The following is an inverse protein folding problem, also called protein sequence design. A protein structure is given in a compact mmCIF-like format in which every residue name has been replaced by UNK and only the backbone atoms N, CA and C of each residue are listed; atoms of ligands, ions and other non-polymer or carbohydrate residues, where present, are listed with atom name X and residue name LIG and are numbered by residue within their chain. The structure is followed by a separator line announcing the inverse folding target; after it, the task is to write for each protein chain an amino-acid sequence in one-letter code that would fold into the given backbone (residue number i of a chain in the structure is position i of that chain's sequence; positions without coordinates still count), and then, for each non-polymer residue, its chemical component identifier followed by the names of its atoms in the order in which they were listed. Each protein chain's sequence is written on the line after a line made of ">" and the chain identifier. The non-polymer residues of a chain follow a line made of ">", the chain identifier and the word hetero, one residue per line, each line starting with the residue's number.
data_IF_277844979305
#
_entry.id   IF_277844979305
#
_cell.length_a   1.000
_cell.length_b   1.000
_cell.length_c   1.000
_cell.angle_alpha   90.00
_cell.angle_beta   90.00
_cell.angle_gamma   90.00
#
_symmetry.space_group_name_H-M   'P 1'
#
loop_
_entity.id
_entity.type
_entity.pdbx_description
1 polymer ?
#
# COMPACT_ATOMS: atom_id res chain seq x y z
N UNK A 1 10.97 -54.94 1.70
CA UNK A 1 9.92 -56.32 1.31
C UNK A 1 10.13 -57.19 2.49
N UNK A 2 8.92 -57.63 2.35
CA UNK A 2 8.68 -58.93 3.17
C UNK A 2 9.78 -60.10 2.61
N UNK A 3 10.30 -60.76 3.76
CA UNK A 3 11.38 -61.74 3.13
C UNK A 3 10.38 -63.58 3.56
N UNK A 4 9.72 -63.17 4.27
CA UNK A 4 9.43 -64.51 4.67
C UNK A 4 7.89 -64.38 5.82
N UNK A 5 7.48 -65.67 5.72
CA UNK A 5 6.09 -65.16 6.66
C UNK A 5 5.94 -66.27 7.28
N UNK A 6 5.87 -66.88 8.57
CA UNK A 6 5.66 -68.10 9.32
C UNK A 6 4.47 -67.87 10.07
N UNK A 7 2.87 -68.26 9.26
CA UNK A 7 1.53 -67.67 10.25
C UNK A 7 1.77 -66.07 10.26
N UNK A 8 1.12 -65.79 11.40
CA UNK A 8 1.67 -64.08 12.01
C UNK A 8 3.02 -63.86 12.44
N UNK A 9 4.04 -63.86 11.70
CA UNK A 9 5.57 -63.56 12.37
C UNK A 9 5.74 -63.25 10.46
N UNK A 10 6.34 -62.08 10.07
CA UNK A 10 6.84 -61.82 8.96
C UNK A 10 8.23 -61.50 9.61
N UNK A 11 9.45 -62.40 8.44
CA UNK A 11 10.26 -61.38 8.64
C UNK A 11 10.74 -60.39 7.13
N UNK A 12 11.51 -59.34 7.91
CA UNK A 12 11.41 -58.40 6.65
C UNK A 12 13.25 -57.66 6.36
N UNK A 13 12.71 -57.47 5.37
CA UNK A 13 14.23 -56.79 5.08
C UNK A 13 15.17 -56.14 5.68
N UNK A 14 14.39 -55.25 6.59
CA UNK A 14 15.54 -54.70 7.17
C UNK A 14 15.24 -54.30 9.04
N UNK A 15 15.91 -54.23 9.57
CA UNK A 15 15.44 -54.13 11.27
C UNK A 15 14.06 -53.16 11.43
N UNK A 16 13.90 -53.57 12.48
CA UNK A 16 12.62 -52.04 13.43
C UNK A 16 12.65 -52.03 14.40
N UNK A 17 12.89 -50.81 15.21
CA UNK A 17 13.67 -50.22 16.49
C UNK A 17 11.55 -49.97 16.87
N UNK A 18 11.48 -50.67 17.99
CA UNK A 18 10.41 -50.64 18.54
C UNK A 18 10.49 -49.78 20.05
N UNK A 19 9.96 -48.48 20.27
CA UNK A 19 9.94 -47.91 21.23
C UNK A 19 8.73 -48.10 22.37
N UNK A 20 9.50 -48.19 24.08
CA UNK A 20 8.34 -48.95 24.75
C UNK A 20 7.61 -48.19 25.11
N UNK A 21 6.19 -48.35 25.04
CA UNK A 21 4.91 -47.49 25.43
C UNK A 21 4.09 -46.84 24.24
N UNK A 22 4.83 -47.24 22.63
CA UNK A 22 4.73 -46.67 21.56
C UNK A 22 3.79 -47.96 20.53
N UNK A 23 2.15 -47.16 20.21
CA UNK A 23 1.55 -48.59 19.34
C UNK A 23 1.88 -48.86 17.58
N UNK A 24 2.35 -49.34 17.10
CA UNK A 24 2.79 -49.61 16.14
C UNK A 24 1.80 -50.47 15.10
N UNK A 25 2.15 -50.10 13.45
CA UNK A 25 0.73 -50.82 12.55
C UNK A 25 2.02 -50.80 11.37
N UNK A 26 1.70 -51.40 10.62
CA UNK A 26 2.21 -52.26 9.56
C UNK A 26 1.68 -51.95 7.92
N UNK A 27 1.73 -51.23 7.28
CA UNK A 27 1.54 -51.27 6.00
C UNK A 27 1.75 -52.25 5.22
N UNK A 28 0.98 -53.50 4.47
CA UNK A 28 1.77 -54.08 3.67
C UNK A 28 0.94 -53.92 1.97
N UNK A 29 2.07 -53.87 1.01
CA UNK A 29 1.39 -53.51 -0.14
C UNK A 29 1.31 -54.65 -0.52
N UNK A 30 0.29 -54.68 -1.47
CA UNK A 30 0.41 -56.04 -1.75
C UNK A 30 1.01 -56.53 -3.23
N UNK A 31 1.52 -57.51 -4.30
CA UNK A 31 1.08 -57.70 -5.33
C UNK A 31 0.03 -57.00 -6.35
N UNK A 32 -0.98 -56.35 -6.28
CA UNK A 32 -1.80 -56.34 -6.76
C UNK A 32 -2.28 -54.93 -6.46
N UNK A 33 -1.53 -53.92 -5.55
CA UNK A 33 -1.45 -52.57 -5.21
C UNK A 33 -2.54 -52.17 -3.83
N UNK A 34 -3.40 -53.47 -3.68
CA UNK A 34 -4.13 -53.01 -1.81
C UNK A 34 -2.85 -53.15 -1.10
N UNK A 35 -3.32 -52.24 0.02
CA UNK A 35 -2.52 -51.59 0.97
C UNK A 35 -3.61 -52.66 2.52
N UNK A 36 -2.39 -53.37 3.01
CA UNK A 36 -3.62 -53.61 4.09
C UNK A 36 -3.13 -53.22 5.52
N UNK A 37 -4.13 -52.74 6.38
CA UNK A 37 -3.09 -52.33 7.87
C UNK A 37 -3.50 -52.88 8.87
N UNK A 38 -2.47 -53.89 9.97
CA UNK A 38 -1.99 -54.31 10.87
C UNK A 38 -1.67 -53.94 11.88
N UNK A 39 -1.91 -54.27 13.32
CA UNK A 39 -1.18 -54.07 14.46
C UNK A 39 -0.06 -54.67 14.30
N UNK A 40 0.76 -54.36 15.13
CA UNK A 40 2.00 -55.21 14.66
C UNK A 40 3.06 -55.25 16.15
N UNK A 41 3.47 -55.98 16.69
CA UNK A 41 4.21 -56.07 17.86
C UNK A 41 5.82 -56.85 17.79
N UNK A 42 6.94 -56.42 18.45
CA UNK A 42 8.04 -56.97 18.22
C UNK A 42 8.18 -58.41 17.95
N UNK A 43 9.26 -59.33 16.94
CA UNK A 43 9.16 -60.75 16.90
C UNK A 43 10.76 -60.97 17.37
N UNK A 44 11.03 -62.06 17.58
CA UNK A 44 12.06 -62.62 18.37
C UNK A 44 13.23 -62.14 17.96
N UNK A 45 13.44 -61.18 16.80
CA UNK A 45 14.52 -60.36 16.33
C UNK A 45 14.02 -59.35 15.68
N UNK A 46 15.47 -58.06 15.28
CA UNK A 46 14.89 -56.75 15.16
C UNK A 46 14.10 -56.88 13.59
N UNK A 47 14.32 -57.50 12.75
CA UNK A 47 13.84 -57.83 12.05
C UNK A 47 12.34 -58.74 11.65
N UNK A 48 11.90 -59.07 12.94
CA UNK A 48 10.54 -60.22 12.57
C UNK A 48 9.40 -59.10 13.71
N UNK A 49 8.59 -59.27 13.17
CA UNK A 49 7.61 -58.69 13.76
C UNK A 49 5.93 -59.87 13.41
N UNK A 50 5.70 -59.41 15.22
CA UNK A 50 4.42 -60.35 15.11
C UNK A 50 2.91 -59.50 14.41
N UNK A 51 2.21 -60.31 13.80
CA UNK A 51 1.03 -58.96 12.95
C UNK A 51 -0.18 -59.48 14.00
N UNK A 52 -1.06 -58.69 14.21
CA UNK A 52 -2.10 -58.87 15.46
C UNK A 52 -3.40 -59.63 14.66
N UNK A 53 -3.64 -59.93 12.85
CA UNK A 53 -4.04 -60.78 12.23
C UNK A 53 -3.33 -60.86 10.89
N UNK A 54 -4.06 -62.51 10.39
CA UNK A 54 -3.48 -62.40 9.28
C UNK A 54 -3.64 -61.52 8.18
N UNK A 55 -2.66 -61.09 7.18
CA UNK A 55 -2.78 -60.37 5.66
C UNK A 55 -4.47 -60.78 5.09
N UNK A 56 -5.21 -59.60 4.41
CA UNK A 56 -6.21 -59.85 4.01
C UNK A 56 -5.96 -60.52 2.22
N UNK A 57 -4.51 -60.72 2.32
CA UNK A 57 -4.00 -61.40 0.88
C UNK A 57 -3.22 -62.30 1.08
N UNK A 58 -2.60 -63.55 0.13
CA UNK A 58 -1.56 -64.02 0.21
C UNK A 58 -0.28 -62.96 -0.29
N UNK A 59 0.61 -63.13 0.70
CA UNK A 59 2.15 -62.01 0.50
C UNK A 59 3.13 -62.68 -0.93
N UNK A 60 3.46 -61.63 -1.42
CA UNK A 60 4.33 -62.52 -2.65
C UNK A 60 5.65 -61.73 -2.41
N UNK A 61 6.53 -63.23 -1.87
CA UNK A 61 7.60 -62.99 -1.39
C UNK A 61 8.89 -63.86 -2.25
N UNK A 62 8.48 -64.57 -3.32
CA UNK A 62 9.02 -65.36 -4.11
C UNK A 62 10.34 -63.97 -4.68
N UNK A 63 11.61 -64.44 -4.67
CA UNK A 63 12.62 -63.33 -5.61
C UNK A 63 12.88 -63.41 -6.85
N UNK A 64 12.03 -64.59 -7.66
CA UNK A 64 11.85 -64.22 -9.00
C UNK A 64 10.70 -63.33 -8.99
N UNK A 65 9.81 -62.92 -8.62
CA UNK A 65 8.68 -62.12 -8.67
C UNK A 65 9.16 -60.87 -8.89
N UNK A 66 8.67 -60.06 -9.96
CA UNK A 66 8.71 -58.65 -10.46
C UNK A 66 7.90 -57.62 -9.02
N UNK A 67 7.40 -57.96 -8.73
CA UNK A 67 6.41 -57.06 -7.75
C UNK A 67 6.27 -57.95 -6.25
N UNK A 68 7.54 -57.56 -5.40
CA UNK A 68 7.18 -58.32 -3.92
C UNK A 68 6.10 -57.07 -3.24
N UNK A 69 5.88 -58.37 -2.06
CA UNK A 69 4.82 -57.92 -0.92
C UNK A 69 6.10 -56.40 -0.14
N UNK A 70 5.84 -55.08 -0.30
CA UNK A 70 6.24 -54.20 0.48
C UNK A 70 5.83 -53.71 1.67
N UNK A 71 6.46 -53.20 2.68
CA UNK A 71 5.97 -52.88 3.99
C UNK A 71 6.75 -51.57 4.50
N UNK A 72 5.66 -50.65 4.99
CA UNK A 72 6.11 -49.71 6.40
C UNK A 72 5.61 -50.14 7.09
N UNK A 73 6.47 -49.87 8.46
CA UNK A 73 5.73 -49.62 10.21
C UNK A 73 6.05 -48.64 10.51
N UNK A 74 4.80 -47.70 11.21
CA UNK A 74 4.68 -46.27 11.93
C UNK A 74 4.30 -46.88 13.20
N UNK A 75 4.63 -45.96 13.67
CA UNK A 75 3.94 -45.83 14.99
C UNK A 75 2.83 -44.71 15.67
N UNK A 76 2.17 -44.52 16.09
CA UNK A 76 0.94 -43.77 16.93
C UNK A 76 1.23 -42.43 16.57
N UNK A 77 2.42 -41.74 16.42
CA UNK A 77 2.72 -40.42 16.78
C UNK A 77 3.21 -39.95 15.26
N UNK A 78 3.18 -40.69 14.30
CA UNK A 78 3.71 -40.51 12.51
C UNK A 78 2.56 -40.73 12.02
N UNK A 79 1.95 -40.48 12.42
CA UNK A 79 -0.29 -40.79 11.59
C UNK A 79 -0.29 -39.66 10.76
N UNK A 80 0.27 -38.34 10.28
CA UNK A 80 0.41 -37.45 8.90
C UNK A 80 1.06 -37.68 8.07
N UNK A 81 2.43 -38.27 7.62
CA UNK A 81 3.39 -37.73 6.96
C UNK A 81 4.45 -38.74 6.76
N UNK A 82 5.07 -39.38 6.16
CA UNK A 82 6.11 -39.59 5.62
C UNK A 82 6.67 -38.55 4.65
N UNK A 83 7.20 -37.74 5.20
CA UNK A 83 8.35 -36.40 4.17
C UNK A 83 9.25 -37.33 4.29
N UNK A 84 10.02 -37.45 2.85
CA UNK A 84 11.16 -37.43 2.36
C UNK A 84 11.72 -36.44 1.82
N UNK A 85 13.64 -36.31 1.87
CA UNK A 85 14.29 -35.24 1.16
C UNK A 85 14.69 -35.78 -0.12
N UNK A 86 14.60 -35.81 -0.96
CA UNK A 86 15.20 -36.22 -2.38
C UNK A 86 16.57 -35.36 -2.34
N UNK A 87 17.72 -36.54 -2.35
CA UNK A 87 18.69 -35.78 -2.27
C UNK A 87 19.37 -36.48 -3.43
N UNK A 88 18.97 -37.29 -4.33
CA UNK A 88 19.41 -37.50 -5.17
C UNK A 88 18.27 -37.97 -6.42
N UNK A 89 18.27 -37.60 -7.85
CA UNK A 89 17.43 -38.21 -8.99
C UNK A 89 18.60 -38.58 -10.14
N UNK A 90 18.31 -39.84 -10.59
CA UNK A 90 19.15 -40.30 -11.73
C UNK A 90 18.01 -41.10 -12.87
N UNK A 91 18.03 -40.37 -14.32
CA UNK A 91 17.53 -41.16 -15.18
C UNK A 91 18.18 -42.94 -14.68
N UNK A 92 16.50 -43.43 -14.92
CA UNK A 92 16.81 -44.72 -15.03
C UNK A 92 16.97 -45.42 -16.39
N UNK A 93 15.75 -44.95 -17.03
CA UNK A 93 15.15 -45.51 -18.52
C UNK A 93 14.44 -44.18 -19.06
N UNK A 94 13.66 -44.61 -20.11
CA UNK A 94 12.70 -43.26 -21.38
C UNK A 94 11.75 -43.17 -19.64
N UNK A 95 11.03 -44.29 -19.88
CA UNK A 95 9.53 -43.77 -18.44
C UNK A 95 9.97 -43.79 -17.34
N UNK A 96 11.18 -43.98 -16.56
CA UNK A 96 11.73 -44.21 -15.75
C UNK A 96 12.80 -43.49 -14.56
N UNK A 97 12.74 -42.91 -12.87
CA UNK A 97 13.88 -42.41 -12.83
C UNK A 97 14.18 -42.78 -11.42
N UNK A 98 15.25 -43.41 -10.87
CA UNK A 98 15.86 -43.48 -9.54
C UNK A 98 15.80 -42.06 -8.55
N UNK A 99 15.15 -42.34 -7.52
CA UNK A 99 15.41 -41.50 -6.40
C UNK A 99 16.16 -41.80 -5.21
N UNK A 100 17.42 -40.92 -4.75
CA UNK A 100 17.47 -41.65 -3.73
C UNK A 100 16.73 -40.46 -2.58
N UNK A 101 16.51 -40.60 -1.36
CA UNK A 101 15.80 -39.75 -0.60
C UNK A 101 16.21 -40.61 1.17
N UNK A 102 16.07 -39.09 1.71
CA UNK A 102 16.54 -39.06 3.01
C UNK A 102 15.24 -39.50 4.32
N UNK A 103 15.04 -39.93 4.79
CA UNK A 103 13.56 -40.41 5.59
C UNK A 103 14.13 -38.42 6.63
N UNK A 104 13.04 -37.63 6.26
CA UNK A 104 12.79 -36.31 7.42
C UNK A 104 13.39 -36.92 8.75
N UNK A 105 14.07 -35.93 9.68
CA UNK A 105 14.19 -36.58 11.04
C UNK A 105 14.60 -35.06 11.79
N UNK A 106 14.01 -35.15 12.97
CA UNK A 106 14.28 -33.62 13.75
C UNK A 106 15.47 -32.94 13.73
N UNK A 107 16.59 -33.52 13.22
CA UNK A 107 17.96 -33.18 13.49
C UNK A 107 18.15 -32.19 12.46
N UNK A 108 17.41 -31.95 11.51
CA UNK A 108 17.27 -31.26 10.89
C UNK A 108 16.69 -29.76 11.13
N UNK A 109 16.06 -29.45 12.43
CA UNK A 109 16.20 -28.36 12.78
C UNK A 109 16.49 -28.29 14.35
N UNK A 110 17.54 -28.74 15.02
CA UNK A 110 18.51 -28.72 15.74
C UNK A 110 19.38 -27.31 15.65
N UNK A 111 19.95 -26.74 14.96
CA UNK A 111 20.45 -25.20 14.82
C UNK A 111 18.99 -24.59 14.57
N UNK A 112 17.82 -24.76 14.28
CA UNK A 112 16.98 -23.88 13.88
C UNK A 112 16.73 -22.30 15.06
N UNK A 113 17.14 -22.86 15.87
CA UNK A 113 17.10 -21.88 17.73
C UNK A 113 18.68 -21.61 17.66
N UNK A 114 19.48 -21.46 16.82
CA UNK A 114 21.23 -20.76 17.15
C UNK A 114 20.69 -19.27 16.76
N UNK A 115 19.95 -19.03 16.11
CA UNK A 115 19.90 -17.32 15.89
C UNK A 115 18.74 -16.73 16.75
N UNK A 116 18.48 -17.16 17.54
CA UNK A 116 17.33 -16.19 18.75
C UNK A 116 18.11 -15.33 19.45
N UNK A 117 19.45 -15.08 19.81
CA UNK A 117 20.35 -13.89 20.40
C UNK A 117 21.27 -13.51 19.40
N UNK A 118 20.28 -12.66 18.46
CA UNK A 118 21.07 -11.70 17.15
C UNK A 118 20.94 -10.79 18.28
N UNK A 119 22.05 -9.92 18.26
CA UNK A 119 22.11 -8.72 18.95
C UNK A 119 21.32 -8.25 18.23
N UNK A 120 20.51 -6.93 19.20
CA UNK A 120 19.75 -5.82 18.38
C UNK A 120 20.44 -5.34 17.39
N UNK A 121 20.37 -5.18 16.32
CA UNK A 121 21.29 -4.44 15.42
C UNK A 121 20.72 -3.15 15.50
N UNK A 122 21.47 -2.39 15.84
CA UNK A 122 21.62 -1.18 16.66
C UNK A 122 21.98 0.22 15.49
N UNK A 123 21.99 -0.81 14.33
CA UNK A 123 22.42 0.43 13.23
C UNK A 123 21.17 1.04 12.68
N UNK A 124 21.09 2.43 12.36
CA UNK A 124 19.98 2.75 11.92
C UNK A 124 19.20 1.83 10.42
N UNK A 125 18.08 2.52 10.64
CA UNK A 125 17.49 1.66 9.00
C UNK A 125 17.55 3.33 7.89
N UNK A 126 17.83 3.10 7.00
CA UNK A 126 18.20 4.09 5.98
C UNK A 126 17.03 3.96 5.07
N UNK A 127 16.38 5.00 4.86
CA UNK A 127 15.52 5.36 3.87
C UNK A 127 16.28 6.10 2.88
N UNK A 128 16.75 5.90 1.81
CA UNK A 128 17.76 5.72 0.64
C UNK A 128 17.11 6.46 -0.61
N UNK A 129 15.74 6.28 -0.50
CA UNK A 129 15.01 6.06 -2.32
C UNK A 129 13.48 6.93 -2.00
N UNK A 130 13.46 7.58 -2.82
CA UNK A 130 11.88 8.19 -3.08
C UNK A 130 11.01 6.92 -2.52
N UNK A 131 10.08 7.71 -1.31
CA UNK A 131 8.86 6.64 -0.81
C UNK A 131 7.86 7.34 -0.79
N UNK A 132 6.78 6.77 -0.99
CA UNK A 132 4.93 7.09 -0.36
C UNK A 132 4.93 6.44 1.07
N UNK A 133 3.87 7.47 1.95
CA UNK A 133 3.77 6.62 2.72
C UNK A 133 3.91 5.78 3.81
N UNK A 134 5.33 6.01 4.82
CA UNK A 134 6.23 5.02 5.06
C UNK A 134 5.30 5.35 6.44
N UNK A 135 5.27 4.02 7.16
CA UNK A 135 5.24 3.36 8.54
C UNK A 135 6.25 3.33 8.91
N UNK A 136 6.93 3.80 10.25
CA UNK A 136 8.41 3.58 10.59
C UNK A 136 8.40 2.06 11.62
N UNK A 137 7.26 1.87 12.13
CA UNK A 137 7.36 0.67 12.90
C UNK A 137 7.30 -0.42 12.56
N UNK A 138 6.45 -0.53 11.03
CA UNK A 138 5.90 -1.39 10.17
C UNK A 138 7.45 -1.72 9.27
N UNK A 139 8.15 -0.59 8.86
CA UNK A 139 9.39 -0.63 8.51
C UNK A 139 9.78 -1.17 9.47
N UNK A 140 10.39 -1.09 10.41
CA UNK A 140 11.21 -1.68 11.36
C UNK A 140 10.66 -3.13 11.40
N UNK A 141 9.98 -3.87 11.23
CA UNK A 141 9.08 -4.74 11.29
C UNK A 141 9.41 -5.78 10.00
N UNK A 142 9.36 -5.24 9.19
CA UNK A 142 9.75 -5.90 7.74
C UNK A 142 11.20 -6.19 7.44
N UNK A 143 11.85 -5.14 7.64
CA UNK A 143 13.52 -5.48 8.39
C UNK A 143 14.20 -6.17 8.96
N UNK A 144 13.50 -6.25 10.46
CA UNK A 144 14.21 -6.92 11.18
C UNK A 144 13.20 -7.38 12.29
N UNK A 145 12.25 -7.77 12.00
CA UNK A 145 10.69 -8.36 12.67
C UNK A 145 10.27 -7.72 13.86
N UNK A 146 10.17 -8.45 15.35
CA UNK A 146 9.41 -8.29 16.17
C UNK A 146 10.00 -6.59 16.54
N UNK A 147 9.00 -5.80 17.46
CA UNK A 147 9.73 -4.53 17.57
C UNK A 147 10.22 -4.66 19.24
N UNK A 148 11.28 -3.99 19.27
CA UNK A 148 11.89 -4.62 20.80
C UNK A 148 10.96 -3.63 21.75
N UNK A 149 11.04 -4.24 23.09
CA UNK A 149 9.94 -3.38 24.22
C UNK A 149 10.58 -2.10 24.95
N UNK A 150 11.94 -2.31 24.87
CA UNK A 150 13.19 -1.11 25.36
C UNK A 150 13.97 -0.73 24.24
N UNK A 151 14.68 0.10 24.50
CA UNK A 151 15.91 0.11 24.13
C UNK A 151 15.98 1.75 23.25
N UNK A 152 16.94 1.85 22.31
CA UNK A 152 16.82 3.08 21.21
C UNK A 152 16.94 2.10 19.68
N UNK A 153 15.91 2.51 18.36
CA UNK A 153 16.11 2.58 17.05
C UNK A 153 16.41 4.08 16.28
N UNK A 154 16.69 3.77 15.58
CA UNK A 154 16.90 5.03 14.55
C UNK A 154 16.74 4.59 13.46
N UNK A 155 16.06 5.70 12.59
CA UNK A 155 15.78 5.78 11.39
C UNK A 155 16.61 6.80 10.68
N UNK A 156 16.50 6.23 9.16
CA UNK A 156 17.61 7.76 8.62
C UNK A 156 17.17 8.26 7.29
N UNK A 157 16.40 9.02 7.23
CA UNK A 157 16.19 9.60 5.57
C UNK A 157 17.39 10.23 4.98
N UNK A 158 17.91 9.71 4.11
CA UNK A 158 19.62 9.86 3.55
C UNK A 158 18.73 11.43 2.43
N UNK A 159 20.22 11.59 2.50
CA UNK A 159 20.19 12.98 1.72
C UNK A 159 19.50 12.93 0.46
N UNK A 160 18.98 13.51 -0.52
CA UNK A 160 18.55 13.07 -1.84
C UNK A 160 17.25 12.19 -1.61
N UNK A 161 17.00 11.58 -0.72
CA UNK A 161 15.50 11.19 -1.02
C UNK A 161 14.65 11.94 -0.56
N UNK A 162 13.33 12.00 -1.48
CA UNK A 162 11.97 12.43 -1.15
C UNK A 162 11.33 11.16 -0.34
N UNK A 163 10.33 11.62 0.84
CA UNK A 163 9.52 10.51 1.42
C UNK A 163 8.19 11.67 1.42
N UNK A 164 7.59 11.27 0.40
CA UNK A 164 5.75 11.77 0.23
C UNK A 164 4.42 11.26 0.47
N UNK A 165 3.45 11.93 1.08
CA UNK A 165 2.07 11.47 1.07
C UNK A 165 1.49 11.04 -0.25
N UNK A 166 0.81 9.93 -0.57
CA UNK A 166 -0.19 10.00 -1.57
C UNK A 166 -1.05 10.74 -1.77
N UNK A 167 -1.57 11.14 -0.61
CA UNK A 167 -3.12 11.26 -0.29
C UNK A 167 -2.94 12.47 0.60
N UNK A 168 -4.08 13.79 0.23
CA UNK A 168 -4.59 15.07 0.79
C UNK A 168 -5.87 15.25 1.19
N UNK A 169 -5.46 15.71 2.06
CA UNK A 169 -7.88 15.76 2.48
C UNK A 169 -8.27 16.52 0.86
N UNK A 170 -9.46 15.95 1.11
CA UNK A 170 -10.57 16.03 0.26
C UNK A 170 -12.27 15.94 0.79
N UNK A 171 -12.87 16.79 1.04
CA UNK A 171 -13.85 16.46 1.21
C UNK A 171 -14.69 15.22 -0.25
N UNK A 172 -16.12 14.79 -0.06
CA UNK A 172 -16.98 14.34 -1.22
C UNK A 172 -17.45 15.97 -1.95
N UNK A 173 -17.36 15.70 -3.00
CA UNK A 173 -17.21 16.88 -3.64
C UNK A 173 -18.56 16.58 -4.72
N UNK A 174 -19.66 17.83 -5.04
CA UNK A 174 -20.77 17.68 -6.12
C UNK A 174 -20.25 18.37 -6.94
N UNK A 175 -20.41 18.02 -8.32
CA UNK A 175 -20.43 19.06 -9.42
C UNK A 175 -21.56 18.69 -9.97
N UNK A 176 -21.90 20.15 -10.78
CA UNK A 176 -23.14 19.83 -11.23
C UNK A 176 -22.93 20.78 -12.82
N UNK A 177 -23.62 19.98 -14.05
CA UNK A 177 -23.52 20.23 -15.55
C UNK A 177 -24.91 20.79 -15.82
N UNK A 178 -25.10 22.01 -16.57
CA UNK A 178 -26.03 22.62 -17.54
C UNK A 178 -25.64 23.79 -18.65
N UNK A 179 -25.78 23.63 -19.60
CA UNK A 179 -25.04 24.07 -20.65
C UNK A 179 -25.83 25.18 -21.17
N UNK A 180 -27.47 25.20 -21.08
CA UNK A 180 -28.59 26.43 -21.52
C UNK A 180 -29.34 26.32 -20.19
N UNK A 181 -30.24 27.43 -20.82
CA UNK A 181 -31.86 27.10 -20.10
C UNK A 181 -33.15 26.19 -20.73
N UNK A 182 -32.37 25.51 -21.86
CA UNK A 182 -33.22 24.67 -22.16
C UNK A 182 -32.81 23.21 -22.01
N UNK A 183 -31.83 23.00 -21.02
CA UNK A 183 -31.45 21.87 -21.18
C UNK A 183 -30.85 21.04 -21.81
N UNK A 184 -30.00 21.53 -22.93
CA UNK A 184 -29.74 20.77 -24.00
C UNK A 184 -28.20 21.28 -24.50
N UNK A 185 -27.55 20.04 -24.26
CA UNK A 185 -28.08 18.87 -23.22
C UNK A 185 -28.24 18.73 -22.11
N UNK A 186 -29.13 17.58 -21.71
CA UNK A 186 -29.32 17.51 -20.34
C UNK A 186 -28.07 17.68 -19.21
N UNK A 187 -28.46 18.19 -17.72
CA UNK A 187 -27.88 18.12 -17.12
C UNK A 187 -27.79 17.02 -16.58
N UNK A 188 -26.27 16.96 -16.41
CA UNK A 188 -25.29 16.17 -15.62
C UNK A 188 -24.60 16.64 -14.08
N UNK A 189 -24.67 15.59 -13.70
CA UNK A 189 -23.85 15.44 -12.35
C UNK A 189 -23.00 14.42 -11.80
N UNK A 190 -21.50 15.01 -11.15
CA UNK A 190 -20.30 14.36 -10.87
C UNK A 190 -20.38 14.64 -9.45
N UNK A 191 -19.99 13.37 -8.95
CA UNK A 191 -19.43 13.00 -7.68
C UNK A 191 -17.84 13.13 -7.44
N UNK A 192 -17.23 13.30 -6.88
CA UNK A 192 -15.48 13.48 -6.62
C UNK A 192 -15.34 12.84 -5.01
N UNK A 193 -15.14 11.40 -5.34
CA UNK A 193 -15.22 10.79 -4.09
C UNK A 193 -14.41 11.52 -2.97
N UNK A 194 -14.54 11.76 -1.88
CA UNK A 194 -13.25 12.17 -0.32
C UNK A 194 -12.55 11.32 -0.47
N UNK A 195 -11.22 11.93 -0.05
CA UNK A 195 -9.76 11.62 0.26
C UNK A 195 -9.42 11.82 1.52
N UNK A 196 -9.03 11.02 2.25
CA UNK A 196 -8.34 10.70 3.49
C UNK A 196 -6.98 11.46 3.13
N UNK A 197 -6.53 12.39 4.37
CA UNK A 197 -5.27 12.66 4.64
C UNK A 197 -4.46 11.42 4.75
N UNK A 198 -3.20 11.44 4.34
CA UNK A 198 -2.19 10.74 4.26
C UNK A 198 -1.53 11.25 4.71
N UNK A 199 -0.03 11.28 5.79
CA UNK A 199 1.14 11.88 6.45
C UNK A 199 2.57 11.28 5.53
N UNK A 200 3.40 11.64 5.11
CA UNK A 200 3.92 11.63 4.52
C UNK A 200 5.38 10.21 5.51
N UNK A 201 4.93 10.24 6.49
CA UNK A 201 5.83 9.73 7.68
C UNK A 201 4.69 9.59 8.67
N UNK A 202 3.95 8.68 9.31
CA UNK A 202 3.34 8.13 10.57
C UNK A 202 4.44 6.97 11.51
N UNK A 203 4.73 7.53 12.35
CA UNK A 203 5.49 6.85 13.38
C UNK A 203 4.96 4.92 13.52
N UNK A 204 3.58 4.91 13.53
CA UNK A 204 2.68 3.61 14.02
C UNK A 204 2.97 3.78 15.29
N UNK A 205 2.48 2.81 15.73
CA UNK A 205 2.44 2.01 17.02
C UNK A 205 4.09 1.42 17.57
N UNK A 206 4.33 1.89 18.44
CA UNK A 206 5.62 1.47 19.31
C UNK A 206 5.18 1.03 20.48
N UNK A 207 6.25 0.01 20.98
CA UNK A 207 6.06 0.17 22.86
C UNK A 207 6.52 1.62 23.51
N UNK A 208 5.98 1.64 24.12
CA UNK A 208 5.67 3.06 24.80
C UNK A 208 7.23 3.25 26.04
N UNK A 209 7.91 2.53 25.67
CA UNK A 209 9.55 2.77 26.30
C UNK A 209 10.40 2.64 25.79
N UNK A 210 10.09 2.14 24.46
CA UNK A 210 11.04 2.63 23.40
C UNK A 210 11.62 3.81 23.01
N UNK A 211 12.96 4.16 22.99
CA UNK A 211 12.99 5.59 22.12
C UNK A 211 13.33 5.53 20.69
N UNK A 212 12.53 6.63 19.70
CA UNK A 212 12.46 5.99 18.62
C UNK A 212 13.29 7.47 17.63
N UNK A 213 14.85 6.90 17.39
CA UNK A 213 15.51 8.10 16.32
C UNK A 213 14.99 8.64 15.12
N UNK A 214 14.68 9.82 14.61
CA UNK A 214 14.02 9.91 12.96
C UNK A 214 15.27 11.10 12.97
N UNK A 215 16.00 10.89 11.86
CA UNK A 215 16.68 11.77 11.40
C UNK A 215 16.61 11.97 10.31
N UNK A 216 16.28 13.41 9.79
CA UNK A 216 15.90 13.70 8.43
C UNK A 216 17.20 14.37 7.67
N UNK A 217 17.79 13.75 6.63
CA UNK A 217 18.33 14.72 5.95
C UNK A 217 18.35 15.13 4.14
N UNK A 218 16.77 13.85 3.87
CA UNK A 218 16.79 14.28 2.45
C UNK A 218 14.97 15.46 2.63
N UNK A 219 14.30 15.27 1.79
CA UNK A 219 12.90 15.46 2.19
C UNK A 219 11.82 14.78 2.85
N UNK A 220 11.19 15.19 3.78
CA UNK A 220 9.81 14.61 4.04
C UNK A 220 8.73 15.51 4.30
N UNK A 221 8.16 15.37 2.98
CA UNK A 221 7.05 16.09 2.25
C UNK A 221 5.23 15.63 2.44
N UNK A 222 4.28 16.13 2.97
CA UNK A 222 3.36 15.53 3.05
C UNK A 222 2.69 15.83 1.39
N UNK A 223 1.82 15.61 0.87
CA UNK A 223 1.01 15.65 -0.85
C UNK A 223 0.15 16.96 -0.52
N UNK A 224 1.14 17.99 -1.47
CA UNK A 224 0.40 19.13 -2.09
C UNK A 224 -1.52 19.16 -2.41
N UNK A 225 -2.13 19.62 -1.69
CA UNK A 225 -3.41 19.69 -1.63
C UNK A 225 -4.06 20.01 -3.18
N UNK A 226 -4.91 19.75 -3.53
CA UNK A 226 -5.83 19.49 -4.61
C UNK A 226 -5.76 21.28 -5.01
N UNK A 227 -6.31 21.51 -6.01
CA UNK A 227 -6.61 22.87 -6.55
C UNK A 227 -8.26 22.95 -6.40
N UNK A 228 -8.45 24.35 -6.36
CA UNK A 228 -9.52 24.83 -5.82
C UNK A 228 -10.95 23.92 -7.11
N UNK A 229 -12.21 23.60 -7.13
CA UNK A 229 -12.89 22.75 -7.73
C UNK A 229 -13.85 23.95 -8.44
N UNK A 230 -14.04 24.39 -9.48
CA UNK A 230 -14.91 25.36 -10.23
C UNK A 230 -16.23 24.56 -10.15
N UNK A 231 -17.34 25.01 -10.11
CA UNK A 231 -18.54 24.92 -10.78
C UNK A 231 -18.68 24.90 -12.13
N UNK A 232 -19.47 23.78 -12.58
CA UNK A 232 -19.90 24.19 -13.46
C UNK A 232 -21.22 25.01 -12.73
N UNK A 233 -22.49 25.68 -13.39
CA UNK A 233 -23.25 25.55 -14.59
C UNK A 233 -24.08 27.14 -14.49
N UNK A 234 -24.65 27.36 -15.29
CA UNK A 234 -25.84 28.65 -15.97
C UNK A 234 -26.87 27.93 -14.36
N UNK A 235 -27.43 28.60 -13.76
CA UNK A 235 -28.59 28.17 -12.95
C UNK A 235 -29.72 29.25 -13.40
N UNK A 236 -30.40 29.58 -13.86
CA UNK A 236 -31.43 29.78 -14.35
C UNK A 236 -32.50 30.99 -13.36
N UNK A 237 -31.62 31.95 -13.30
CA UNK A 237 -32.49 32.95 -12.40
C UNK A 237 -33.08 32.29 -10.55
N UNK A 238 -33.15 33.25 -9.87
CA UNK A 238 -33.62 32.90 -8.48
C UNK A 238 -34.71 31.08 -8.27
N UNK A 239 -35.53 30.96 -9.69
CA UNK A 239 -35.97 29.60 -9.42
C UNK A 239 -35.35 28.30 -9.85
N UNK A 240 -34.23 28.34 -10.24
CA UNK A 240 -33.44 27.35 -10.83
C UNK A 240 -32.74 26.87 -8.94
N UNK A 241 -33.35 25.41 -8.67
CA UNK A 241 -32.99 24.65 -7.59
C UNK A 241 -31.58 24.64 -7.43
N UNK A 242 -30.46 24.39 -8.34
CA UNK A 242 -29.12 24.59 -8.34
C UNK A 242 -28.80 26.18 -8.54
N UNK A 243 -29.15 26.99 -8.46
CA UNK A 243 -29.05 28.90 -8.16
C UNK A 243 -28.07 29.17 -6.88
N UNK A 244 -28.68 28.50 -6.03
CA UNK A 244 -28.14 28.79 -4.45
C UNK A 244 -26.55 27.85 -4.58
N UNK A 245 -26.49 26.63 -5.43
CA UNK A 245 -25.67 25.63 -5.30
C UNK A 245 -23.98 26.49 -6.46
N UNK A 246 -24.65 27.06 -7.34
CA UNK A 246 -23.77 27.97 -8.07
C UNK A 246 -23.09 29.00 -7.52
N UNK A 247 -23.91 29.42 -6.83
CA UNK A 247 -23.47 30.65 -5.78
C UNK A 247 -22.23 30.16 -4.62
N UNK A 248 -21.94 29.13 -4.63
CA UNK A 248 -20.71 28.56 -3.32
C UNK A 248 -19.22 28.97 -3.73
N UNK A 249 -18.83 29.31 -2.88
CA UNK A 249 -17.22 29.85 -3.27
C UNK A 249 -16.62 27.89 -3.13
N UNK A 250 -15.45 28.63 -3.93
CA UNK A 250 -14.43 26.94 -4.09
C UNK A 250 -13.63 27.10 -3.45
N UNK A 251 -12.98 26.57 -2.95
CA UNK A 251 -11.82 26.87 -1.94
C UNK A 251 -10.48 26.15 -2.78
N UNK A 252 -9.68 26.19 -2.76
CA UNK A 252 -8.49 24.89 -2.73
C UNK A 252 -8.61 24.35 -1.36
N UNK A 253 -7.57 23.21 -1.92
CA UNK A 253 -7.44 22.05 -0.74
C UNK A 253 -6.39 22.21 -0.28
N UNK A 254 -6.15 21.56 1.40
CA UNK A 254 -5.00 21.81 2.20
C UNK A 254 -4.37 20.31 1.81
N UNK A 255 -2.93 20.67 1.97
CA UNK A 255 -1.98 19.54 1.56
C UNK A 255 -1.63 19.16 2.81
N UNK A 256 -1.08 17.72 2.82
CA UNK A 256 -1.29 16.79 3.82
C UNK A 256 0.04 16.80 4.78
N UNK A 257 0.08 16.67 5.85
CA UNK A 257 1.62 16.64 7.09
C UNK A 257 2.68 16.23 6.81
N UNK A 258 3.97 16.38 6.61
CA UNK A 258 4.82 15.62 6.76
C UNK A 258 5.37 14.30 7.59
N UNK A 259 4.85 14.84 9.22
CA UNK A 259 4.63 13.63 9.96
C UNK A 259 3.69 13.92 10.83
N UNK A 260 2.82 12.29 10.95
CA UNK A 260 2.14 12.34 12.13
C UNK A 260 2.80 11.26 13.12
N UNK A 261 3.31 12.09 14.70
CA UNK A 261 3.64 11.13 15.19
C UNK A 261 2.67 10.21 16.30
N UNK A 262 2.88 9.80 16.68
CA UNK A 262 1.90 8.85 17.76
C UNK A 262 2.94 8.78 18.66
N UNK A 263 4.07 8.47 18.91
CA UNK A 263 4.76 8.31 19.65
C UNK A 263 5.66 9.30 20.75
N UNK A 264 5.35 9.02 22.04
CA UNK A 264 5.56 10.71 23.21
C UNK A 264 7.44 10.70 23.23
N UNK A 265 8.04 9.42 23.00
CA UNK A 265 9.63 9.07 23.16
C UNK A 265 10.13 8.97 21.74
N UNK A 266 9.92 9.67 20.50
CA UNK A 266 10.34 10.49 19.52
C UNK A 266 11.19 11.18 19.35
N UNK A 267 12.56 11.07 19.22
CA UNK A 267 13.26 12.33 19.24
C UNK A 267 13.72 12.44 17.45
N UNK A 268 13.30 13.71 17.17
CA UNK A 268 13.47 13.99 15.76
C UNK A 268 14.28 15.01 15.56
N UNK A 269 15.31 14.81 14.31
CA UNK A 269 16.15 15.62 14.23
C UNK A 269 16.60 16.20 12.60
N UNK A 270 16.69 17.24 12.21
CA UNK A 270 16.29 17.31 10.81
C UNK A 270 17.84 17.71 10.70
N UNK A 271 18.61 16.83 9.99
CA UNK A 271 20.59 17.39 10.10
C UNK A 271 20.46 17.57 8.35
N UNK A 272 20.30 19.27 7.71
CA UNK A 272 20.32 19.65 6.31
C UNK A 272 19.11 19.25 5.80
N UNK A 273 18.43 18.45 5.98
CA UNK A 273 16.84 18.28 5.10
C UNK A 273 16.22 18.80 5.20
N UNK A 274 14.80 18.92 4.97
CA UNK A 274 13.37 18.85 4.96
C UNK A 274 11.85 18.46 5.45
N UNK A 275 11.40 18.70 6.55
CA UNK A 275 10.11 18.14 6.81
C UNK A 275 8.94 19.54 6.81
N UNK A 276 8.19 19.23 5.99
CA UNK A 276 7.32 19.69 5.07
C UNK A 276 6.03 19.40 5.50
N UNK A 277 4.72 20.33 5.38
CA UNK A 277 3.53 20.19 5.02
C UNK A 277 3.75 20.33 3.38
N UNK A 278 2.53 19.71 2.37
CA UNK A 278 2.30 20.16 1.32
C UNK A 278 1.73 21.54 0.91
N UNK A 279 2.13 22.34 0.59
CA UNK A 279 1.74 23.36 -0.25
C UNK A 279 -0.16 23.56 -0.34
N UNK A 280 -0.89 24.25 -0.24
CA UNK A 280 -2.45 24.37 -0.62
C UNK A 280 -2.94 24.52 -1.85
N UNK A 281 -3.51 23.89 -2.42
CA UNK A 281 -4.40 24.31 -3.72
C UNK A 281 -4.38 25.56 -3.73
N UNK A 282 -4.59 26.38 -4.73
CA UNK A 282 -5.19 27.50 -4.97
C UNK A 282 -6.54 27.90 -5.69
N UNK A 283 -7.50 28.98 -5.21
CA UNK A 283 -8.50 29.04 -4.98
C UNK A 283 -9.18 28.88 -6.41
N UNK A 284 -10.34 28.49 -6.70
CA UNK A 284 -11.23 28.13 -8.20
C UNK A 284 -11.70 29.52 -8.83
N UNK A 285 -11.63 30.12 -9.61
CA UNK A 285 -12.12 31.14 -10.23
C UNK A 285 -14.29 30.96 -9.86
N UNK A 286 -14.64 31.74 -10.05
CA UNK A 286 -16.42 31.89 -9.81
C UNK A 286 -16.95 31.31 -11.19
N UNK A 287 -17.99 30.47 -11.52
CA UNK A 287 -18.46 30.13 -12.64
C UNK A 287 -19.81 31.22 -12.86
N UNK A 288 -20.23 31.35 -14.25
CA UNK A 288 -21.27 32.55 -14.64
C UNK A 288 -21.92 32.04 -15.59
N UNK A 289 -22.26 32.96 -16.55
CA UNK A 289 -22.94 32.93 -17.60
C UNK A 289 -22.17 33.87 -19.09
N UNK A 290 -21.71 33.52 -20.37
CA UNK A 290 -21.49 34.36 -21.12
C UNK A 290 -22.65 35.34 -21.35
N UNK A 291 -22.55 36.39 -21.65
CA UNK A 291 -23.80 37.57 -21.77
C UNK A 291 -23.90 37.34 -23.53
N UNK A 292 -22.97 36.66 -24.50
CA UNK A 292 -23.44 37.18 -26.14
C UNK A 292 -23.95 36.09 -26.90
N UNK A 293 -24.38 35.30 -25.94
CA UNK A 293 -25.22 34.02 -25.97
C UNK A 293 -25.98 32.97 -25.09
N UNK A 294 -25.90 33.54 -23.67
CA UNK A 294 -26.81 33.08 -22.84
C UNK A 294 -26.29 31.79 -22.42
N UNK A 295 -25.29 30.97 -22.63
CA UNK A 295 -24.76 30.05 -22.08
C UNK A 295 -23.90 29.72 -21.01
N UNK A 296 -24.14 28.84 -19.71
CA UNK A 296 -22.92 29.37 -18.89
C UNK A 296 -21.66 28.40 -19.23
N UNK A 297 -20.85 29.63 -18.25
CA UNK A 297 -19.50 29.63 -18.45
C UNK A 297 -19.08 28.51 -16.76
N UNK A 298 -18.05 27.86 -17.21
CA UNK A 298 -17.40 27.32 -16.21
C UNK A 298 -16.52 28.17 -15.32
N UNK A 299 -16.55 28.19 -14.17
CA UNK A 299 -14.94 28.71 -13.57
C UNK A 299 -13.72 27.97 -13.93
N UNK A 300 -12.22 28.25 -13.15
CA UNK A 300 -11.31 28.15 -13.99
C UNK A 300 -10.69 27.35 -12.88
N UNK A 301 -10.24 25.74 -12.60
CA UNK A 301 -9.64 25.42 -11.54
C UNK A 301 -8.59 26.08 -10.78
N UNK A 302 -8.32 26.05 -9.19
CA UNK A 302 -7.08 26.73 -8.85
C UNK A 302 -5.81 25.42 -9.31
N UNK A 303 -4.58 26.14 -9.42
CA UNK A 303 -3.41 25.67 -9.39
C UNK A 303 -3.36 24.23 -8.20
N UNK A 304 -2.50 23.08 -8.65
CA UNK A 304 -2.51 22.36 -7.47
C UNK A 304 -1.26 22.96 -6.64
N UNK A 305 -0.74 22.04 -4.82
CA UNK A 305 -0.25 22.53 -4.24
C UNK A 305 1.08 21.38 -4.42
N UNK A 306 2.44 21.96 -4.04
CA UNK A 306 3.43 20.66 -4.43
C UNK A 306 3.96 20.44 -2.85
N UNK A 307 3.96 19.31 -3.13
CA UNK A 307 4.28 18.05 -4.12
C UNK A 307 3.00 17.32 -4.98
N UNK A 308 3.14 17.20 -5.88
CA UNK A 308 1.78 16.41 -6.77
C UNK A 308 0.44 16.72 -5.85
N UNK A 309 -0.17 17.60 -5.97
CA UNK A 309 -1.19 18.24 -5.76
C UNK A 309 -1.88 18.21 -7.05
N UNK A 310 -3.45 17.52 -7.04
CA UNK A 310 -3.91 17.34 -8.68
C UNK A 310 -4.58 18.70 -8.83
N UNK A 311 -4.76 19.20 -10.10
CA UNK A 311 -6.15 19.99 -10.42
C UNK A 311 -7.12 19.31 -10.70
N UNK A 312 -8.21 19.55 -10.18
CA UNK A 312 -9.51 18.86 -9.97
C UNK A 312 -10.30 19.23 -10.85
N UNK A 313 -10.83 19.31 -11.84
CA UNK A 313 -12.08 19.48 -12.85
C UNK A 313 -13.50 18.87 -12.60
N UNK A 314 -13.77 17.55 -12.09
CA UNK A 314 -14.42 16.75 -11.79
C UNK A 314 -15.11 15.82 -13.19
N UNK A 315 -14.24 15.61 -13.97
CA UNK A 315 -14.67 15.15 -15.36
C UNK A 315 -13.72 14.44 -15.82
N UNK A 316 -14.13 13.27 -16.93
CA UNK A 316 -12.65 12.60 -17.61
C UNK A 316 -11.96 13.52 -18.23
N UNK A 317 -11.24 13.19 -18.36
CA UNK A 317 -10.36 14.57 -20.26
C UNK A 317 -10.79 13.59 -20.64
N UNK A 318 -10.95 14.15 -21.77
CA UNK A 318 -11.05 13.69 -23.05
C UNK A 318 -10.11 13.93 -23.86
N UNK A 319 -9.18 14.79 -23.93
CA UNK A 319 -7.88 15.39 -24.78
C UNK A 319 -7.14 16.25 -23.54
N UNK A 320 -6.30 15.58 -23.58
CA UNK A 320 -4.63 16.17 -22.83
C UNK A 320 -3.62 16.85 -23.81
N UNK A 321 -2.97 17.87 -24.19
CA UNK A 321 -2.27 18.65 -24.53
C UNK A 321 -1.50 19.63 -24.05
N UNK A 322 -0.41 19.69 -24.73
CA UNK A 322 0.48 21.18 -24.18
C UNK A 322 -0.12 22.37 -23.48
N UNK A 323 -0.93 22.66 -24.24
CA UNK A 323 -1.73 24.02 -23.96
C UNK A 323 -3.16 23.73 -23.07
N UNK A 324 -4.05 22.93 -23.33
CA UNK A 324 -5.43 23.00 -22.69
C UNK A 324 -6.00 21.30 -22.87
N UNK A 325 -6.52 21.37 -21.62
CA UNK A 325 -7.32 19.80 -21.54
C UNK A 325 -8.79 20.17 -22.18
N UNK A 326 -9.35 19.20 -22.37
CA UNK A 326 -10.59 18.84 -23.40
C UNK A 326 -11.59 17.68 -22.30
N UNK A 327 -12.91 18.37 -21.66
CA UNK A 327 -13.56 17.88 -21.54
C UNK A 327 -15.04 17.66 -21.77
N UNK A 328 -15.33 15.87 -21.82
CA UNK A 328 -16.50 15.53 -22.45
C UNK A 328 -15.85 15.51 -23.91
N UNK A 329 -17.63 15.34 -24.53
CA UNK A 329 -17.90 15.00 -26.04
C UNK A 329 -18.13 16.34 -26.81
N UNK A 330 -16.71 17.42 -26.75
CA UNK A 330 -16.20 18.14 -27.58
C UNK A 330 -17.17 19.64 -27.47
N UNK A 331 -17.73 19.84 -25.95
CA UNK A 331 -18.22 21.21 -25.81
C UNK A 331 -17.42 22.18 -24.56
N UNK A 332 -16.03 21.65 -23.51
CA UNK A 332 -16.11 21.92 -22.88
C UNK A 332 -14.30 22.17 -22.71
N UNK A 333 -13.82 23.53 -22.96
CA UNK A 333 -12.38 23.35 -23.19
C UNK A 333 -11.70 24.28 -21.91
N UNK A 334 -10.91 23.70 -21.40
CA UNK A 334 -10.32 23.95 -19.76
C UNK A 334 -8.94 24.54 -20.29
N UNK A 335 -8.29 25.66 -20.61
CA UNK A 335 -7.04 25.92 -20.56
C UNK A 335 -6.17 25.64 -19.43
N UNK A 336 -5.45 25.47 -19.85
CA UNK A 336 -4.31 24.16 -18.98
C UNK A 336 -3.94 24.83 -17.66
N UNK A 337 -4.27 23.90 -16.55
CA UNK A 337 -3.51 24.67 -15.38
C UNK A 337 -2.75 23.35 -15.04
N UNK A 338 -1.66 23.40 -14.56
CA UNK A 338 -0.66 22.60 -14.15
C UNK A 338 -0.70 21.76 -12.62
N UNK A 339 -1.02 20.45 -12.86
CA UNK A 339 -0.40 19.62 -11.62
C UNK A 339 0.69 20.40 -11.03
N UNK A 340 1.05 20.13 -9.79
CA UNK A 340 2.26 20.38 -9.03
C UNK A 340 3.29 18.97 -9.25
N UNK A 341 4.12 19.79 -9.51
CA UNK A 341 5.60 18.86 -9.76
C UNK A 341 6.06 18.78 -8.08
N UNK A 342 7.22 17.94 -8.02
CA UNK A 342 8.11 17.33 -7.05
C UNK A 342 7.83 18.72 -6.31
N UNK A 343 8.64 19.76 -6.72
CA UNK A 343 9.08 21.14 -5.95
C UNK A 343 8.48 22.61 -6.16
N UNK A 344 7.43 22.15 -7.37
CA UNK A 344 6.97 23.39 -8.37
C UNK A 344 5.82 23.18 -7.98
N UNK A 345 5.17 24.20 -7.56
CA UNK A 345 3.24 24.18 -7.64
C UNK A 345 2.47 24.45 -8.76
N UNK A 346 1.35 23.73 -9.40
CA UNK A 346 0.59 24.11 -9.95
C UNK A 346 0.34 25.36 -10.67
N UNK A 347 0.33 25.79 -11.54
CA UNK A 347 0.27 27.66 -12.06
C UNK A 347 -1.47 27.24 -12.27
N UNK A 348 -2.00 28.41 -11.50
CA UNK A 348 -3.76 29.02 -12.11
C UNK A 348 -3.33 29.33 -13.23
N UNK A 349 -4.51 29.31 -13.67
CA UNK A 349 -4.90 29.93 -15.30
C UNK A 349 -4.46 31.65 -15.43
N UNK A 350 -3.92 32.22 -16.25
CA UNK A 350 -3.22 33.23 -16.25
C UNK A 350 -3.58 34.21 -17.44
N UNK A 351 -4.23 33.22 -18.85
CA UNK A 351 -4.30 33.90 -19.91
C UNK A 351 -5.71 34.64 -20.23
N UNK A 352 -5.40 36.09 -20.01
CA UNK A 352 -6.38 37.41 -20.53
C UNK A 352 -6.83 37.20 -22.14
N UNK A 353 -7.30 37.03 -22.68
CA UNK A 353 -7.69 37.23 -24.41
C UNK A 353 -8.95 38.57 -24.41
N UNK A 354 -8.44 38.91 -25.78
CA UNK A 354 -9.45 40.49 -25.93
C UNK A 354 -10.79 40.10 -26.11
N UNK A 355 -11.02 38.73 -26.44
CA UNK A 355 -12.57 38.33 -26.65
C UNK A 355 -13.04 37.83 -24.95
N UNK A 356 -12.29 37.38 -23.96
CA UNK A 356 -12.92 36.80 -22.69
C UNK A 356 -12.12 36.86 -22.19
N UNK A 357 -12.50 38.41 -21.44
CA UNK A 357 -11.53 38.81 -19.73
C UNK A 357 -12.44 37.88 -19.02
N UNK A 358 -11.33 36.69 -18.80
CA UNK A 358 -11.36 35.87 -17.80
C UNK A 358 -10.98 35.98 -16.74
N UNK A 359 -11.61 35.49 -15.22
CA UNK A 359 -10.98 35.76 -13.73
C UNK A 359 -9.41 35.00 -13.63
N UNK A 360 -8.71 35.12 -12.82
CA UNK A 360 -7.58 34.02 -12.66
C UNK A 360 -7.52 33.39 -11.95
N UNK A 361 -7.23 31.68 -12.11
CA UNK A 361 -7.43 31.24 -10.35
C UNK A 361 -6.13 31.56 -9.91
N UNK A 362 -6.09 30.82 -8.30
CA UNK A 362 -5.16 30.86 -7.84
C UNK A 362 -4.01 29.98 -8.16
N UNK A 363 -2.45 30.35 -7.58
CA UNK A 363 -1.57 29.29 -8.08
C UNK A 363 -1.53 28.28 -6.31
N UNK A 364 -0.84 27.11 -6.87
CA UNK A 364 -0.65 26.20 -5.73
C UNK A 364 0.34 27.19 -4.78
N UNK A 365 0.26 26.41 -3.18
CA UNK A 365 1.29 26.73 -2.89
C UNK A 365 3.03 25.87 -2.88
N UNK A 366 4.00 26.40 -2.27
CA UNK A 366 4.72 25.10 -2.30
C UNK A 366 5.16 24.69 -0.65
N UNK A 367 6.49 24.00 -0.69
CA UNK A 367 6.37 23.05 0.61
C UNK A 367 6.33 23.92 1.83
N UNK A 368 4.68 23.90 2.77
CA UNK A 368 4.69 24.40 3.83
C UNK A 368 4.16 25.85 3.84
N UNK A 369 3.62 26.43 1.95
CA UNK A 369 2.99 27.64 2.03
C UNK A 369 1.41 27.30 2.01
N UNK A 370 0.77 28.64 1.51
CA UNK A 370 -0.66 28.46 1.27
C UNK A 370 -0.34 28.59 -0.52
N UNK A 371 -1.64 28.36 -1.41
CA UNK A 371 -1.79 29.08 -2.76
C UNK A 371 -2.44 30.54 -2.61
N UNK A 372 -2.47 30.85 -3.57
CA UNK A 372 -3.07 31.89 -3.95
C UNK A 372 -4.38 31.80 -3.95
N UNK A 373 -5.68 32.89 -3.71
CA UNK A 373 -6.75 33.02 -4.14
C UNK A 373 -6.59 33.25 -5.93
N UNK A 374 -8.29 33.10 -6.07
CA UNK A 374 -8.34 33.72 -7.33
C UNK A 374 -8.90 35.20 -7.48
N UNK A 375 -9.23 36.13 -8.72
CA UNK A 375 -9.39 37.08 -8.83
C UNK A 375 -10.33 36.97 -9.83
N UNK A 376 -11.27 38.25 -9.44
CA UNK A 376 -12.43 38.08 -10.29
C UNK A 376 -12.78 39.29 -11.14
N UNK A 377 -11.19 39.95 -11.48
CA UNK A 377 -11.32 41.00 -12.43
C UNK A 377 -11.82 41.03 -13.71
N UNK A 378 -12.18 41.42 -14.59
CA UNK A 378 -12.18 40.95 -16.09
C UNK A 378 -14.03 40.89 -16.34
N UNK A 379 -14.84 41.31 -16.90
CA UNK A 379 -16.53 41.53 -16.86
C UNK A 379 -16.80 41.10 -18.08
N UNK A 380 -15.82 42.17 -19.57
CA UNK A 380 -16.33 41.67 -20.87
C UNK A 380 -16.79 40.70 -21.32
N UNK A 381 -18.20 40.57 -21.32
CA UNK A 381 -19.01 39.49 -21.60
C UNK A 381 -19.15 37.97 -20.84
N UNK A 382 -18.92 38.54 -19.56
CA UNK A 382 -19.06 37.52 -18.59
C UNK A 382 -19.40 37.67 -17.90
N UNK A 383 -20.32 37.92 -17.04
CA UNK A 383 -21.30 37.60 -15.83
C UNK A 383 -21.63 36.26 -14.63
N UNK A 384 -20.31 36.78 -13.83
CA UNK A 384 -20.55 35.65 -12.80
C UNK A 384 -21.38 36.07 -11.54
N UNK A 385 -21.86 35.18 -11.13
CA UNK A 385 -23.27 34.78 -10.37
C UNK A 385 -22.68 35.76 -8.96
N UNK A 386 -22.25 36.44 -8.83
CA UNK A 386 -21.58 37.39 -7.56
C UNK A 386 -21.21 36.43 -6.50
N UNK A 387 -20.73 35.78 -6.70
CA UNK A 387 -19.50 34.95 -5.57
C UNK A 387 -18.30 35.41 -5.11
N UNK A 388 -17.76 35.57 -4.44
CA UNK A 388 -16.61 35.38 -3.79
C UNK A 388 -15.39 35.01 -4.28
N UNK A 389 -14.52 35.76 -4.32
CA UNK A 389 -12.70 34.93 -5.12
C UNK A 389 -12.86 33.62 -4.56
N UNK A 390 -12.20 32.55 -4.62
CA UNK A 390 -12.03 31.19 -4.03
C UNK A 390 -10.96 31.33 -3.49
N UNK A 391 -10.57 30.75 -2.25
CA UNK A 391 -9.41 31.06 -1.32
C UNK A 391 -8.65 30.02 -1.35
N UNK A 392 -7.42 30.01 -1.37
CA UNK A 392 -6.47 29.13 -0.91
C UNK A 392 -6.69 28.53 -0.20
N UNK A 393 -6.43 26.77 -0.18
CA UNK A 393 -6.57 25.60 0.83
C UNK A 393 -6.17 26.43 2.26
N UNK A 394 -6.40 25.97 3.20
CA UNK A 394 -5.82 26.26 4.40
C UNK A 394 -4.47 25.80 4.43
N UNK A 395 -4.06 26.42 5.83
CA UNK A 395 -2.63 25.89 6.05
C UNK A 395 -2.42 25.00 7.38
N UNK A 396 -1.48 24.66 7.40
CA UNK A 396 -1.20 23.66 8.77
C UNK A 396 -0.01 23.14 9.03
N UNK A 397 -0.07 22.26 10.21
CA UNK A 397 1.03 22.01 11.10
C UNK A 397 1.58 20.80 9.65
N UNK A 398 3.43 21.01 10.09
CA UNK A 398 4.21 20.02 9.33
C UNK A 398 3.75 18.69 9.87
N UNK A 399 4.03 18.84 11.60
CA UNK A 399 3.73 17.61 12.75
C UNK A 399 2.40 17.81 12.72
N UNK A 400 1.72 16.64 13.05
CA UNK A 400 0.70 16.28 13.80
C UNK A 400 0.77 15.05 14.55
N UNK A 401 -0.27 15.38 15.43
CA UNK A 401 -0.28 14.49 16.54
C UNK A 401 0.25 14.28 17.96
N UNK A 402 1.22 13.52 18.47
CA UNK A 402 1.89 13.92 19.70
C UNK A 402 3.10 14.46 19.72
N UNK A 403 3.66 15.86 20.39
CA UNK A 403 4.46 16.32 19.96
C UNK A 403 5.90 15.44 20.50
N UNK A 404 6.80 15.54 19.59
CA UNK A 404 8.42 14.68 19.73
C UNK A 404 8.79 15.34 21.03
N UNK A 405 9.49 14.04 21.83
CA UNK A 405 10.00 14.42 23.07
C UNK A 405 11.20 15.62 22.83
N UNK A 406 11.61 15.48 21.19
CA UNK A 406 12.95 16.47 21.20
C UNK A 406 13.19 16.70 19.81
N UNK A 407 13.17 17.66 19.42
CA UNK A 407 13.40 18.34 18.00
C UNK A 407 14.51 19.54 17.72
N UNK A 408 15.47 18.82 17.27
CA UNK A 408 16.15 19.50 16.81
C UNK A 408 16.79 19.89 15.39
N UNK A 409 17.04 21.27 14.71
CA UNK A 409 17.56 21.68 13.91
C UNK A 409 19.40 21.63 13.59
N UNK A 410 19.85 21.08 12.63
CA UNK A 410 21.25 21.34 12.83
C UNK A 410 21.93 21.97 10.89
N UNK A 411 22.69 21.75 10.64
CA UNK A 411 23.05 22.20 9.19
C UNK A 411 22.56 22.52 8.39
N UNK A 412 21.58 23.47 8.63
CA UNK A 412 20.26 24.17 8.07
C UNK A 412 19.10 23.78 7.46
N UNK A 413 18.72 22.33 8.54
CA UNK A 413 17.83 21.28 8.93
C UNK A 413 16.49 22.76 8.87
N UNK A 414 15.31 22.22 7.64
CA UNK A 414 14.60 23.06 8.01
C UNK A 414 13.20 22.39 8.07
N UNK A 415 11.48 23.21 9.10
CA UNK A 415 10.58 22.83 9.28
C UNK A 415 9.70 23.46 8.45
N UNK A 416 9.28 23.38 6.93
CA UNK A 416 8.23 24.38 6.40
C UNK A 416 6.63 23.96 6.81
N UNK A 417 5.96 24.64 7.47
CA UNK A 417 4.55 24.86 7.63
C UNK A 417 3.89 26.13 7.52
N UNK A 418 2.35 25.66 7.12
CA UNK A 418 1.80 26.97 6.95
C UNK A 418 0.72 27.35 8.34
N UNK A 419 1.33 27.91 8.92
CA UNK A 419 0.84 28.61 10.52
C UNK A 419 -0.22 29.85 9.48
#
# INVERSE_FOLDING_TARGET
>A
EVVQQEGLILTLSHDVDFIAGKSYVIYLQMGDGTVDLIPVTPGSAKNKVVLGRLPNGALKLSPDDFVNTIYTVVNDDTKGSLPYLVAKREPADQFSNTITAINYDERYYLNDKDFIDVPVDDSPIYIRYDQLDINLARLYQMQRGDLPTTGEISFVVEAGALVSSSSSYRPETRFVYKFDYKSSPAKREYIVPAASELPAIDTGEFPPDLVVNLTIKGAVVGRGGDGGLPHLAYGDWEKDSDFNFTKTRRDGFQGAPGLLNRHSKLNLIIDGGTLARGGSGGGATPSGIYTGSSYGVQGIPGGAGAPFGRVMTGQPISNDSQDYRLYLESYLLVMKITDAEASAPGKGYRTQNERYGSPLSGDGGNWGERGTKSTNDGTWNWQYHGTTEGQPGPGGSAIVGVPPLTTQLINGGKILQTL
#
